data_IF_750952791557
#
_entry.id   IF_750952791557
#
_cell.length_a   1.000
_cell.length_b   1.000
_cell.length_c   1.000
_cell.angle_alpha   90.00
_cell.angle_beta   90.00
_cell.angle_gamma   90.00
#
_symmetry.space_group_name_H-M   'P 1'
#
loop_
_entity.id
_entity.type
_entity.pdbx_description
1 polymer ?
#
# COMPACT_ATOMS: atom_id res chain seq x y z
N UNK A 1 -24.70 73.71 -9.44
CA UNK A 1 -23.28 73.52 -8.86
C UNK A 1 -23.25 72.80 -7.95
N UNK A 2 -23.56 71.86 -7.47
CA UNK A 2 -23.83 71.15 -6.46
C UNK A 2 -24.30 69.21 -6.79
N UNK A 3 -23.63 68.83 -7.44
CA UNK A 3 -23.78 67.34 -8.21
C UNK A 3 -22.33 66.65 -8.68
N UNK A 4 -21.21 66.93 -8.50
CA UNK A 4 -20.39 66.53 -8.98
C UNK A 4 -18.95 66.07 -7.82
N UNK A 5 -19.67 66.07 -6.54
CA UNK A 5 -18.75 65.45 -4.94
C UNK A 5 -19.62 64.79 -4.42
N UNK A 6 -19.60 63.28 -5.09
CA UNK A 6 -20.23 62.11 -4.46
C UNK A 6 -20.10 60.57 -5.16
N UNK A 7 -18.65 61.22 -6.14
CA UNK A 7 -18.19 59.89 -7.03
C UNK A 7 -16.79 59.35 -6.22
N UNK A 8 -16.08 60.58 -5.63
CA UNK A 8 -14.34 60.26 -4.97
C UNK A 8 -15.38 59.68 -3.38
N UNK A 9 -15.83 59.53 -3.02
CA UNK A 9 -15.27 58.78 -1.40
C UNK A 9 -15.77 57.09 -1.29
N UNK A 10 -15.96 56.52 -2.73
CA UNK A 10 -15.45 55.10 -3.11
C UNK A 10 -15.13 54.28 -3.99
N UNK A 11 -14.24 55.48 -4.40
CA UNK A 11 -12.97 54.59 -4.90
C UNK A 11 -11.82 54.36 -4.07
N UNK A 12 -11.83 54.60 -3.09
CA UNK A 12 -10.43 54.39 -2.30
C UNK A 12 -10.65 53.09 -1.26
N UNK A 13 -12.16 52.38 -1.12
CA UNK A 13 -11.77 51.27 -0.73
C UNK A 13 -11.86 50.23 -1.65
N UNK A 14 -11.68 49.86 -2.74
CA UNK A 14 -11.28 48.96 -3.54
C UNK A 14 -10.23 48.87 -3.44
N UNK A 15 -9.11 49.70 -3.42
CA UNK A 15 -7.88 49.24 -3.33
C UNK A 15 -6.95 48.83 -2.09
N UNK A 16 -7.38 48.74 -1.06
CA UNK A 16 -7.13 47.80 -0.04
C UNK A 16 -7.33 46.61 0.54
N UNK A 17 -8.27 46.19 -0.60
CA UNK A 17 -8.25 44.28 -0.60
C UNK A 17 -7.18 44.25 -1.69
N UNK A 18 -6.24 44.51 -2.21
CA UNK A 18 -5.22 44.21 -3.25
C UNK A 18 -4.13 43.63 -2.55
N UNK A 19 -3.49 44.23 -0.81
CA UNK A 19 -2.33 44.83 -0.34
C UNK A 19 -2.19 43.61 0.72
N UNK A 20 -2.83 42.36 0.77
CA UNK A 20 -2.29 40.65 1.42
C UNK A 20 -2.12 39.67 0.56
N UNK A 21 -1.80 39.90 -0.57
CA UNK A 21 -1.04 38.91 -1.04
C UNK A 21 0.22 38.47 -0.88
N UNK A 22 0.37 38.46 0.81
CA UNK A 22 1.96 38.46 0.69
C UNK A 22 2.42 37.06 0.17
N UNK A 23 3.49 37.49 -0.89
CA UNK A 23 4.54 36.86 -1.86
C UNK A 23 5.47 35.54 -1.00
N UNK A 24 4.69 34.28 -1.52
CA UNK A 24 5.30 33.32 -0.99
C UNK A 24 6.17 32.96 -2.00
N UNK A 25 7.20 33.42 -1.57
CA UNK A 25 8.56 33.02 -2.61
C UNK A 25 9.59 32.87 -1.55
N UNK A 26 9.03 31.16 -1.35
CA UNK A 26 9.93 30.16 -0.41
C UNK A 26 11.00 29.56 -1.74
N UNK A 27 12.17 30.03 -1.31
CA UNK A 27 13.21 29.50 -2.04
C UNK A 27 13.40 28.14 -1.27
N UNK A 28 13.19 27.05 -2.39
CA UNK A 28 13.58 25.37 -2.28
C UNK A 28 15.17 25.45 -2.53
N UNK A 29 16.05 25.91 -1.64
CA UNK A 29 17.44 24.82 -1.69
C UNK A 29 17.36 23.69 -0.84
N UNK A 30 17.24 22.66 -1.56
CA UNK A 30 17.55 21.27 -1.02
C UNK A 30 17.89 20.62 -1.68
N UNK A 31 19.44 20.64 -1.18
CA UNK A 31 20.59 19.88 -1.34
C UNK A 31 20.61 18.05 -1.00
N UNK A 32 19.65 17.24 -1.48
CA UNK A 32 19.84 15.69 -1.26
C UNK A 32 20.87 15.16 -1.95
N UNK A 33 21.90 14.96 -1.46
CA UNK A 33 22.97 13.90 -1.89
C UNK A 33 22.73 12.71 -1.10
N UNK A 34 22.06 12.26 -0.85
CA UNK A 34 21.89 10.70 -0.01
C UNK A 34 22.09 9.56 -0.91
N UNK A 35 23.21 8.87 -0.67
CA UNK A 35 23.53 7.96 -1.63
C UNK A 35 22.78 6.66 -1.24
N UNK A 36 22.20 6.13 -2.24
CA UNK A 36 21.64 5.21 -2.68
C UNK A 36 21.97 3.86 -1.78
N UNK A 37 21.12 3.07 -1.16
CA UNK A 37 20.61 2.07 -0.90
C UNK A 37 19.20 1.45 -1.13
N UNK A 38 19.33 1.60 -2.31
CA UNK A 38 17.82 0.29 -2.17
C UNK A 38 18.18 -1.32 -1.34
N UNK A 39 17.55 -0.92 -0.68
CA UNK A 39 17.38 -2.19 0.12
C UNK A 39 16.65 -3.41 -0.69
N UNK A 40 17.09 -3.87 -1.78
CA UNK A 40 16.46 -5.25 -2.56
C UNK A 40 17.00 -6.38 -1.12
N UNK A 41 15.67 -6.19 -0.34
CA UNK A 41 15.61 -7.57 0.39
C UNK A 41 15.35 -8.62 -0.33
N UNK A 42 16.33 -9.41 -0.24
CA UNK A 42 15.87 -10.77 -0.97
C UNK A 42 14.83 -11.15 -0.11
N UNK A 43 13.36 -10.78 -1.36
CA UNK A 43 11.69 -11.81 -1.35
C UNK A 43 12.16 -13.09 -0.89
N UNK A 44 11.13 -13.90 0.38
CA UNK A 44 11.47 -14.57 0.54
C UNK A 44 10.46 -15.47 -0.28
N UNK A 45 10.59 -16.61 -0.83
CA UNK A 45 9.62 -17.35 -1.56
C UNK A 45 8.41 -17.48 -0.36
N UNK A 46 7.17 -17.83 -1.01
CA UNK A 46 5.60 -17.78 -0.47
C UNK A 46 4.91 -19.10 -1.57
N UNK A 47 3.71 -19.61 -1.05
CA UNK A 47 3.28 -20.36 -1.48
C UNK A 47 1.69 -20.22 -0.95
N UNK A 48 1.11 -20.49 -1.94
CA UNK A 48 -0.56 -20.18 -1.21
C UNK A 48 -1.35 -21.77 -0.85
N UNK A 49 -2.37 -21.74 -0.03
CA UNK A 49 -2.77 -23.11 0.23
C UNK A 49 -4.43 -23.14 0.00
N UNK A 50 -4.74 -23.52 -0.51
CA UNK A 50 -6.73 -23.24 -0.99
C UNK A 50 -7.36 -23.92 0.06
N UNK A 51 -6.56 -24.89 0.85
CA UNK A 51 -7.69 -25.80 1.77
C UNK A 51 -8.52 -25.11 2.86
N UNK A 52 -8.25 -24.27 2.82
CA UNK A 52 -9.19 -22.84 3.96
C UNK A 52 -10.45 -22.26 3.05
N UNK A 53 -10.29 -22.58 1.49
CA UNK A 53 -10.78 -21.41 1.07
C UNK A 53 -11.76 -22.48 -0.17
N UNK A 54 -11.92 -24.05 0.12
CA UNK A 54 -12.97 -24.41 -1.25
C UNK A 54 -11.81 -25.71 -1.44
N UNK A 55 -10.37 -25.51 -0.90
CA UNK A 55 -9.11 -26.79 -2.00
C UNK A 55 -9.36 -27.10 -3.14
N UNK A 56 -9.56 -27.93 -3.49
CA UNK A 56 -9.28 -28.83 -5.42
C UNK A 56 -10.85 -28.00 -5.93
N UNK A 57 -11.24 -27.22 -5.16
CA UNK A 57 -13.10 -26.88 -6.26
C UNK A 57 -11.59 -25.53 -6.95
N UNK A 58 -11.39 -24.51 -6.18
CA UNK A 58 -10.74 -23.61 -7.12
C UNK A 58 -9.92 -24.20 -8.57
N UNK A 59 -9.47 -25.10 -7.93
CA UNK A 59 -8.38 -25.49 -9.48
C UNK A 59 -9.28 -26.44 -10.41
N UNK A 60 -9.79 -27.03 -9.70
CA UNK A 60 -11.27 -28.05 -11.18
C UNK A 60 -11.65 -26.91 -12.26
N UNK A 61 -11.96 -26.08 -11.39
CA UNK A 61 -12.90 -25.15 -12.65
C UNK A 61 -11.93 -23.45 -13.61
N UNK A 62 -10.70 -24.26 -13.62
CA UNK A 62 -9.71 -23.40 -14.38
C UNK A 62 -10.17 -23.76 -15.97
N UNK A 63 -10.15 -23.14 -16.95
CA UNK A 63 -10.30 -22.81 -18.06
C UNK A 63 -9.12 -23.50 -18.91
N UNK A 64 -7.71 -23.16 -18.32
CA UNK A 64 -6.43 -22.68 -18.68
C UNK A 64 -5.13 -23.67 -18.25
N UNK A 65 -4.64 -24.43 -18.22
CA UNK A 65 -4.19 -25.74 -17.79
C UNK A 65 -4.99 -27.24 -17.39
N UNK A 66 -3.89 -27.99 -16.63
CA UNK A 66 -4.56 -29.48 -16.69
C UNK A 66 -4.99 -29.10 -15.09
N UNK A 67 -5.78 -28.94 -14.36
CA UNK A 67 -6.13 -29.09 -12.98
C UNK A 67 -5.54 -30.27 -12.26
N UNK A 68 -4.89 -30.55 -11.68
CA UNK A 68 -4.26 -31.24 -10.52
C UNK A 68 -5.13 -31.72 -9.16
N UNK A 69 -4.60 -32.16 -8.00
CA UNK A 69 -5.44 -33.31 -7.09
C UNK A 69 -4.58 -32.19 -5.86
N UNK A 70 -4.04 -31.37 -6.02
CA UNK A 70 -3.32 -30.34 -4.98
C UNK A 70 -4.08 -29.14 -4.59
N UNK A 71 -3.74 -28.63 -3.29
CA UNK A 71 -4.45 -27.41 -3.25
C UNK A 71 -3.49 -25.91 -3.11
N UNK A 72 -2.22 -26.39 -3.48
CA UNK A 72 -1.39 -25.83 -3.45
C UNK A 72 -0.60 -25.52 -4.61
N UNK A 73 -0.53 -23.80 -4.59
CA UNK A 73 0.24 -23.34 -5.88
C UNK A 73 1.29 -23.45 -5.82
N UNK A 74 2.44 -23.39 -6.86
CA UNK A 74 3.75 -23.45 -6.78
C UNK A 74 4.21 -22.44 -6.20
N UNK A 75 5.45 -22.60 -6.18
CA UNK A 75 6.35 -21.13 -5.48
C UNK A 75 6.37 -19.91 -6.32
N UNK A 76 6.14 -18.42 -5.56
CA UNK A 76 6.05 -17.18 -6.04
C UNK A 76 7.23 -16.58 -5.23
N UNK A 77 7.58 -15.15 -5.43
CA UNK A 77 8.34 -14.45 -4.16
C UNK A 77 7.53 -13.19 -4.25
N UNK A 78 6.65 -12.88 -5.05
CA UNK A 78 6.05 -11.61 -5.11
C UNK A 78 4.49 -11.52 -5.63
N UNK A 79 3.29 -10.65 -4.95
CA UNK A 79 2.30 -10.56 -5.10
C UNK A 79 2.28 -9.41 -5.96
N UNK A 80 2.09 -9.04 -7.06
CA UNK A 80 1.79 -8.20 -7.89
C UNK A 80 0.16 -7.74 -7.86
N UNK A 81 0.83 -6.14 -7.75
CA UNK A 81 -0.70 -5.61 -8.64
C UNK A 81 -0.28 -4.17 -9.69
N UNK A 82 -1.32 -4.31 -10.33
CA UNK A 82 -1.76 -2.98 -11.69
C UNK A 82 -2.69 -2.41 -11.59
N UNK A 83 -2.44 -1.05 -11.91
CA UNK A 83 -4.06 0.02 -12.45
C UNK A 83 -4.53 -0.11 -11.04
N UNK A 84 -4.36 -0.25 -9.80
CA UNK A 84 -5.12 -0.34 -8.26
C UNK A 84 -5.34 0.94 -7.92
N UNK A 85 -6.45 1.18 -7.97
CA UNK A 85 -7.26 3.02 -8.33
C UNK A 85 -6.98 3.21 -6.58
N UNK A 86 -6.05 4.20 -5.96
CA UNK A 86 -5.42 4.85 -4.78
C UNK A 86 -6.63 6.08 -4.42
N UNK A 87 -6.86 6.30 -3.73
CA UNK A 87 -7.67 7.63 -3.37
C UNK A 87 -6.92 8.38 -2.38
N UNK A 88 -6.66 9.36 -2.44
CA UNK A 88 -5.71 10.56 -1.04
C UNK A 88 -6.78 11.43 -0.88
N UNK A 89 -7.08 11.36 0.62
CA UNK A 89 -7.96 12.40 1.08
C UNK A 89 -6.48 12.99 2.12
N UNK A 90 -6.64 14.15 1.94
CA UNK A 90 -6.11 15.38 2.44
C UNK A 90 -7.01 16.04 3.44
N UNK A 91 -6.65 16.65 4.82
CA UNK A 91 -7.24 17.72 5.28
C UNK A 91 -6.93 18.82 4.80
N UNK A 92 -7.78 19.49 4.59
CA UNK A 92 -7.62 21.05 4.24
C UNK A 92 -8.31 22.44 4.81
N UNK A 93 -9.19 21.56 5.97
CA UNK A 93 -9.78 22.41 7.06
C UNK A 93 -8.70 24.15 7.80
N UNK A 94 -7.10 23.88 7.34
CA UNK A 94 -6.88 24.87 8.11
C UNK A 94 -5.95 25.66 6.78
N UNK A 95 -6.91 24.88 5.65
CA UNK A 95 -6.30 25.84 4.17
C UNK A 95 -4.62 25.64 3.48
N UNK A 96 -4.03 24.57 4.20
CA UNK A 96 -2.70 23.91 3.89
C UNK A 96 -3.21 22.41 3.11
N UNK A 97 -2.24 22.56 2.09
CA UNK A 97 -2.43 20.82 1.71
C UNK A 97 -1.44 20.32 2.35
N UNK A 98 -0.10 20.53 3.01
CA UNK A 98 0.69 19.73 4.15
C UNK A 98 -0.66 19.77 5.45
N UNK A 99 -0.25 18.54 5.93
CA UNK A 99 -1.37 17.80 6.95
C UNK A 99 -1.78 16.80 7.10
N UNK A 100 -2.01 16.08 7.77
CA UNK A 100 -2.77 14.98 7.95
C UNK A 100 -3.92 14.82 6.84
N UNK A 101 -3.55 13.30 6.47
CA UNK A 101 -4.11 12.54 5.09
C UNK A 101 -4.46 11.29 5.36
N UNK A 102 -5.02 10.97 4.61
CA UNK A 102 -5.10 9.07 4.75
C UNK A 102 -5.50 8.92 3.23
N UNK A 103 -4.91 7.40 2.82
CA UNK A 103 -5.37 6.97 1.83
C UNK A 103 -6.22 5.76 1.52
N UNK A 104 -7.23 5.43 0.70
CA UNK A 104 -7.96 4.34 0.94
C UNK A 104 -8.44 4.32 -0.37
N UNK A 105 -8.62 2.68 -0.93
CA UNK A 105 -9.60 2.04 -2.01
C UNK A 105 -10.91 1.43 -1.60
N UNK A 106 -11.22 1.69 0.06
CA UNK A 106 -12.56 1.11 0.32
C UNK A 106 -14.10 2.24 0.42
N UNK A 107 -15.27 1.66 -0.52
CA UNK A 107 -15.77 2.32 -0.76
C UNK A 107 -17.12 3.30 0.08
N UNK A 108 -17.06 2.91 0.93
CA UNK A 108 -17.41 3.18 2.07
C UNK A 108 -16.84 4.52 2.86
N UNK A 109 -15.60 4.50 3.21
CA UNK A 109 -14.81 5.62 3.59
C UNK A 109 -14.87 6.59 2.15
N UNK A 110 -14.66 6.35 1.23
CA UNK A 110 -14.99 7.21 -0.15
C UNK A 110 -16.06 7.42 -0.03
N UNK A 111 -17.26 7.05 -0.06
CA UNK A 111 -18.76 8.05 -0.03
C UNK A 111 -18.75 8.20 1.09
N UNK A 112 -18.73 8.20 2.26
CA UNK A 112 -18.64 8.66 3.48
C UNK A 112 -17.49 10.47 3.27
N UNK A 113 -16.32 10.42 2.67
CA UNK A 113 -16.10 11.61 2.02
C UNK A 113 -16.51 12.43 1.14
N UNK A 114 -17.42 11.74 0.83
CA UNK A 114 -18.07 12.59 -0.28
C UNK A 114 -17.76 12.82 -1.63
N UNK A 115 -16.89 11.93 -2.18
CA UNK A 115 -16.64 11.30 -3.41
C UNK A 115 -17.03 11.85 -4.39
N UNK A 116 -16.79 13.07 -5.09
CA UNK A 116 -18.02 13.22 -6.68
C UNK A 116 -17.06 12.47 -7.68
N UNK A 117 -18.33 12.16 -9.33
CA UNK A 117 -17.40 11.75 -9.53
C UNK A 117 -16.72 12.94 -11.00
N UNK A 118 -17.03 14.02 -10.51
CA UNK A 118 -16.01 15.21 -11.38
C UNK A 118 -16.17 16.72 -10.67
N UNK A 119 -15.14 17.34 -10.35
CA UNK A 119 -15.20 19.02 -10.64
C UNK A 119 -14.14 19.93 -10.95
N UNK A 120 -14.02 20.71 -10.96
CA UNK A 120 -12.90 21.90 -11.00
C UNK A 120 -11.70 21.74 -9.86
N UNK A 121 -10.60 21.35 -10.42
CA UNK A 121 -9.25 21.39 -9.11
C UNK A 121 -8.98 23.04 -8.46
N UNK A 122 -8.61 22.88 -7.60
CA UNK A 122 -8.21 24.07 -6.66
C UNK A 122 -7.30 24.96 -7.83
N UNK A 123 -7.15 24.60 -8.62
CA UNK A 123 -6.21 25.66 -9.80
C UNK A 123 -7.19 26.70 -10.31
N UNK A 124 -8.40 26.32 -10.15
CA UNK A 124 -10.04 26.48 -10.53
C UNK A 124 -10.08 27.04 -12.00
N UNK A 125 -9.41 25.75 -12.67
CA UNK A 125 -9.34 25.80 -14.20
C UNK A 125 -9.32 24.08 -15.26
N UNK A 126 -8.67 23.13 -14.30
CA UNK A 126 -8.28 21.93 -14.63
C UNK A 126 -9.56 21.08 -14.05
N UNK A 127 -10.41 20.49 -15.11
CA UNK A 127 -11.08 19.27 -14.77
C UNK A 127 -10.76 18.51 -14.07
N UNK A 128 -11.15 17.87 -12.74
CA UNK A 128 -10.39 16.80 -12.20
C UNK A 128 -11.96 15.48 -12.53
N UNK A 129 -11.70 14.40 -13.08
CA UNK A 129 -12.32 12.98 -12.89
C UNK A 129 -11.82 12.06 -11.95
N UNK A 130 -13.25 11.92 -11.06
CA UNK A 130 -13.07 11.02 -10.04
C UNK A 130 -13.79 9.96 -10.11
N UNK A 131 -13.32 8.91 -9.56
CA UNK A 131 -14.30 7.49 -9.65
C UNK A 131 -13.94 6.77 -8.45
N UNK A 132 -15.09 5.76 -8.26
CA UNK A 132 -15.20 5.01 -7.22
C UNK A 132 -14.14 3.70 -8.06
N UNK A 133 -13.55 2.93 -6.95
CA UNK A 133 -12.85 1.83 -7.40
C UNK A 133 -13.25 0.66 -7.78
N UNK A 134 -13.17 0.23 -9.06
CA UNK A 134 -13.76 -0.48 -10.50
C UNK A 134 -13.32 -2.23 -10.06
N UNK A 135 -13.58 -2.84 -8.74
CA UNK A 135 -13.31 -3.79 -8.18
C UNK A 135 -13.20 -4.84 -9.38
N UNK A 136 -14.00 -4.77 -10.30
CA UNK A 136 -14.27 -6.24 -11.21
C UNK A 136 -13.89 -5.84 -12.26
N UNK A 137 -13.24 -4.69 -12.51
CA UNK A 137 -12.03 -4.74 -13.29
C UNK A 137 -10.88 -4.93 -13.21
N UNK A 138 -10.74 -5.00 -11.89
CA UNK A 138 -8.97 -5.15 -11.80
C UNK A 138 -8.50 -3.95 -10.91
N UNK A 139 -8.88 -2.75 -10.61
CA UNK A 139 -8.58 -2.20 -9.86
C UNK A 139 -8.37 -2.29 -8.39
N UNK A 140 -8.66 -3.41 -7.58
CA UNK A 140 -8.86 -3.56 -6.51
C UNK A 140 -7.76 -4.88 -6.23
N UNK A 141 -7.67 -5.18 -7.04
CA UNK A 141 -7.03 -6.67 -6.88
C UNK A 141 -5.72 -6.93 -7.08
N UNK A 142 -5.18 -8.56 -6.38
CA UNK A 142 -4.05 -8.70 -6.67
C UNK A 142 -4.01 -9.33 -8.41
N UNK A 143 -3.28 -9.08 -9.02
CA UNK A 143 -3.25 -9.58 -10.36
C UNK A 143 -2.00 -10.38 -10.83
N UNK A 144 -1.51 -10.84 -9.97
CA UNK A 144 0.09 -11.61 -10.02
C UNK A 144 0.72 -12.51 -8.94
N UNK A 145 1.28 -13.43 -9.11
CA UNK A 145 1.67 -14.28 -8.52
C UNK A 145 3.18 -14.13 -8.89
N UNK A 146 4.39 -13.10 -8.91
CA UNK A 146 5.11 -13.57 -9.97
C UNK A 146 5.99 -14.14 -8.82
N UNK A 147 6.98 -15.38 -9.92
CA UNK A 147 6.50 -15.48 -11.73
C UNK A 147 5.71 -16.20 -11.64
N UNK A 148 5.11 -16.71 -11.11
CA UNK A 148 4.03 -17.96 -11.12
C UNK A 148 2.96 -17.45 -12.21
N UNK A 149 2.39 -16.54 -12.03
CA UNK A 149 1.45 -16.08 -13.26
C UNK A 149 1.30 -14.32 -13.41
N UNK A 150 1.35 -13.68 -14.06
CA UNK A 150 0.87 -14.72 -15.56
C UNK A 150 2.34 -14.84 -16.08
N UNK A 151 2.47 -16.43 -16.93
CA UNK A 151 1.36 -16.79 -17.10
C UNK A 151 0.02 -17.50 -16.88
N UNK A 152 -1.23 -17.83 -17.21
CA UNK A 152 -1.79 -18.44 -16.32
C UNK A 152 -1.89 -20.21 -17.13
N UNK A 153 -1.14 -21.11 -17.71
CA UNK A 153 -0.51 -22.55 -18.02
C UNK A 153 0.49 -22.53 -16.88
N UNK A 154 0.37 -22.19 -15.68
CA UNK A 154 1.11 -22.91 -14.62
C UNK A 154 0.28 -23.17 -13.66
N UNK A 155 0.84 -23.73 -12.07
CA UNK A 155 0.61 -23.90 -10.76
C UNK A 155 -0.22 -23.41 -10.20
N UNK A 156 -0.94 -22.65 -10.54
CA UNK A 156 -1.90 -21.70 -10.40
C UNK A 156 -2.97 -21.60 -8.98
N UNK A 157 -3.47 -22.90 -9.86
CA UNK A 157 -4.66 -23.27 -8.69
C UNK A 157 -5.82 -22.58 -9.02
N UNK A 158 -5.97 -22.19 -10.42
CA UNK A 158 -6.82 -21.62 -10.99
C UNK A 158 -6.65 -19.62 -10.68
N UNK A 159 -5.84 -19.29 -10.04
CA UNK A 159 -5.60 -17.67 -9.64
C UNK A 159 -6.04 -17.04 -11.41
N UNK A 160 -6.99 -16.18 -10.79
CA UNK A 160 -7.46 -15.15 -12.43
C UNK A 160 -8.34 -15.91 -13.08
N UNK A 161 -8.78 -17.43 -12.83
CA UNK A 161 -9.73 -17.97 -13.49
C UNK A 161 -10.56 -18.38 -12.54
N UNK A 162 -10.37 -19.48 -11.26
CA UNK A 162 -11.83 -19.91 -10.56
C UNK A 162 -11.59 -18.57 -9.06
N UNK A 163 -10.72 -18.09 -9.10
CA UNK A 163 -10.08 -17.08 -7.95
C UNK A 163 -9.42 -16.18 -8.31
N UNK A 164 -9.03 -14.92 -7.16
CA UNK A 164 -8.66 -13.70 -7.07
C UNK A 164 -8.61 -13.36 -5.69
N UNK A 165 -7.51 -12.45 -5.42
CA UNK A 165 -7.26 -11.77 -4.48
C UNK A 165 -7.84 -10.16 -4.64
N UNK A 166 -8.40 -9.60 -3.31
CA UNK A 166 -9.33 -8.16 -3.85
C UNK A 166 -8.47 -8.21 -2.63
N UNK A 167 -8.09 -6.62 -2.34
CA UNK A 167 -7.65 -5.59 -1.71
C UNK A 167 -8.25 -4.70 -1.10
N UNK A 168 -8.66 -4.38 -0.04
CA UNK A 168 -9.17 -3.71 0.90
C UNK A 168 -7.97 -3.04 1.72
N UNK A 169 -7.62 -1.26 1.59
CA UNK A 169 -6.97 -0.47 2.52
C UNK A 169 -6.84 0.84 3.44
N UNK A 170 -6.93 1.29 4.21
CA UNK A 170 -6.91 2.41 4.11
C UNK A 170 -5.49 2.83 5.31
N UNK A 171 -4.81 3.55 4.83
CA UNK A 171 -3.62 4.30 5.29
C UNK A 171 -3.43 5.50 6.14
N UNK A 172 -3.35 5.84 7.23
CA UNK A 172 -3.07 7.24 7.69
C UNK A 172 -1.78 7.69 7.44
N UNK A 173 -1.38 9.36 7.44
CA UNK A 173 -0.18 9.71 7.18
C UNK A 173 -0.10 10.58 7.19
N UNK A 174 0.89 11.87 6.79
CA UNK A 174 0.81 13.36 7.60
C UNK A 174 1.68 13.54 6.03
N UNK A 175 1.63 14.30 5.01
CA UNK A 175 1.88 14.90 3.87
C UNK A 175 3.15 16.10 4.14
N UNK A 176 4.49 15.87 4.22
CA UNK A 176 5.38 16.76 4.25
C UNK A 176 5.84 17.82 2.69
N UNK A 177 7.05 18.48 3.51
CA UNK A 177 7.65 19.02 2.17
C UNK A 177 8.57 18.05 0.95
N UNK A 178 8.42 17.11 1.73
CA UNK A 178 9.23 15.95 1.20
C UNK A 178 8.46 14.70 0.76
N UNK A 179 7.45 14.91 0.72
CA UNK A 179 6.53 14.05 0.40
C UNK A 179 5.87 13.00 1.22
N UNK A 180 5.17 12.43 0.84
CA UNK A 180 4.17 11.56 2.01
C UNK A 180 4.90 10.89 3.39
N UNK A 181 4.47 10.75 4.50
CA UNK A 181 4.87 9.83 5.29
C UNK A 181 3.75 8.95 5.72
N UNK A 182 3.37 7.98 5.85
CA UNK A 182 2.82 6.91 6.39
C UNK A 182 3.37 6.71 7.70
N UNK A 183 2.23 6.32 8.81
CA UNK A 183 2.34 6.11 9.86
C UNK A 183 1.50 5.16 10.95
N UNK A 184 0.19 5.37 9.99
CA UNK A 184 -0.41 3.44 10.55
C UNK A 184 -1.64 3.47 9.45
N UNK A 185 -2.20 2.35 9.94
CA UNK A 185 -3.45 1.80 9.05
C UNK A 185 -2.80 0.57 8.67
N UNK A 186 -4.09 -0.15 7.68
CA UNK A 186 -3.83 -1.81 7.53
C UNK A 186 -4.30 -1.99 6.42
N UNK A 187 -4.10 -3.01 5.88
CA UNK A 187 -4.71 -3.69 4.53
C UNK A 187 -5.22 -4.86 4.67
N UNK A 188 -6.36 -6.06 4.26
CA UNK A 188 -6.91 -6.35 4.28
C UNK A 188 -7.04 -7.04 2.77
N UNK A 189 -6.64 -8.09 2.94
CA UNK A 189 -6.50 -9.24 1.04
C UNK A 189 -7.68 -10.45 1.77
N UNK A 190 -8.52 -10.35 0.94
CA UNK A 190 -9.79 -11.47 0.84
C UNK A 190 -9.39 -12.00 -0.50
N UNK A 191 -9.55 -13.63 -0.31
CA UNK A 191 -9.91 -14.50 -1.29
C UNK A 191 -11.23 -14.22 -1.83
N UNK A 192 -11.69 -14.65 -2.78
CA UNK A 192 -12.60 -14.23 -3.86
C UNK A 192 -13.13 -15.54 -4.52
N UNK A 193 -14.37 -16.04 -4.61
CA UNK A 193 -14.26 -17.20 -5.56
C UNK A 193 -14.97 -16.47 -6.96
N UNK A 194 -14.88 -16.57 -7.87
CA UNK A 194 -15.36 -16.25 -9.05
C UNK A 194 -16.22 -17.30 -10.13
N UNK A 195 -16.23 -18.98 -9.20
CA UNK A 195 -16.99 -19.73 -10.27
C UNK A 195 -18.08 -20.51 -9.50
N UNK A 196 -18.23 -20.28 -8.09
CA UNK A 196 -19.02 -21.06 -7.43
C UNK A 196 -19.79 -19.95 -6.77
N UNK A 197 -19.96 -18.82 -7.08
CA UNK A 197 -20.77 -18.17 -6.90
C UNK A 197 -21.65 -17.79 -5.69
N UNK A 198 -21.18 -18.79 -4.74
CA UNK A 198 -21.98 -19.05 -3.13
C UNK A 198 -20.50 -18.57 -2.56
N UNK A 199 -21.12 -17.32 -2.12
CA UNK A 199 -20.10 -16.45 -0.93
C UNK A 199 -19.51 -16.98 0.46
N UNK A 200 -19.73 -18.32 0.15
CA UNK A 200 -18.86 -19.41 1.58
C UNK A 200 -17.97 -19.76 1.30
N UNK A 201 -17.36 -19.80 0.31
CA UNK A 201 -15.61 -20.03 0.30
C UNK A 201 -14.94 -18.43 0.16
N UNK A 202 -15.68 -17.27 -0.68
CA UNK A 202 -14.59 -15.80 -0.12
C UNK A 202 -14.71 -15.41 1.27
N UNK A 203 -13.64 -14.82 1.57
CA UNK A 203 -13.26 -14.62 3.37
C UNK A 203 -11.74 -13.91 3.28
N UNK A 204 -11.47 -13.34 4.41
CA UNK A 204 -10.43 -12.60 4.67
C UNK A 204 -9.41 -13.85 4.74
N UNK A 205 -7.99 -13.72 3.55
CA UNK A 205 -6.90 -14.38 3.55
C UNK A 205 -6.42 -14.19 4.52
N UNK A 206 -5.93 -12.67 4.85
CA UNK A 206 -4.86 -11.98 5.72
C UNK A 206 -4.96 -10.59 5.57
N UNK A 207 -4.63 -9.83 7.31
CA UNK A 207 -4.49 -8.69 7.24
C UNK A 207 -3.24 -8.68 8.13
N UNK A 208 -2.69 -7.08 7.43
CA UNK A 208 -1.52 -6.80 7.52
C UNK A 208 -1.99 -4.97 8.66
N UNK A 209 -0.74 -4.79 9.63
CA UNK A 209 -1.27 -3.16 9.87
C UNK A 209 0.11 -3.04 9.33
N UNK A 210 0.11 -1.67 9.07
CA UNK A 210 0.63 -0.69 8.57
C UNK A 210 1.81 -0.14 9.66
N UNK A 211 3.40 -0.01 9.75
CA UNK A 211 4.42 0.07 10.82
C UNK A 211 5.13 1.11 10.35
N UNK A 212 5.03 1.33 9.14
CA UNK A 212 5.80 2.79 8.86
C UNK A 212 5.64 3.02 7.01
N UNK A 213 6.65 3.96 6.68
CA UNK A 213 7.18 4.07 5.33
C UNK A 213 8.53 4.65 5.18
N UNK A 214 9.06 4.25 3.75
CA UNK A 214 9.88 5.19 3.53
C UNK A 214 9.60 5.65 1.86
N UNK A 215 10.41 6.98 1.90
CA UNK A 215 10.40 7.31 0.56
C UNK A 215 11.49 7.97 -0.24
N UNK A 216 11.82 7.46 -1.27
CA UNK A 216 13.29 8.13 -1.81
C UNK A 216 12.53 8.52 -3.29
N UNK A 217 12.66 9.98 -3.51
CA UNK A 217 12.15 10.52 -4.56
C UNK A 217 10.51 10.14 -4.53
N UNK A 218 10.38 9.17 -5.76
CA UNK A 218 9.14 8.55 -6.22
C UNK A 218 8.88 7.20 -5.70
N UNK A 219 9.78 6.43 -5.28
CA UNK A 219 9.83 4.91 -4.67
C UNK A 219 9.33 5.03 -3.49
N UNK A 220 8.27 4.58 -3.29
CA UNK A 220 6.97 4.35 -1.80
C UNK A 220 7.70 2.87 -1.31
N UNK A 221 8.11 2.59 -0.45
CA UNK A 221 8.62 1.33 0.42
C UNK A 221 7.12 1.81 1.99
N UNK A 222 6.41 0.36 1.76
CA UNK A 222 5.48 0.53 3.47
C UNK A 222 5.78 -0.71 3.87
N UNK A 223 5.63 -0.80 5.12
CA UNK A 223 6.03 -2.28 5.90
C UNK A 223 5.22 -2.16 6.57
N UNK A 224 4.79 -3.57 7.15
CA UNK A 224 3.58 -4.08 7.62
C UNK A 224 4.21 -5.24 8.43
N UNK A 225 2.96 -5.63 9.70
CA UNK A 225 3.09 -6.51 10.51
C UNK A 225 1.75 -7.66 10.02
N UNK A 226 2.32 -8.43 9.81
CA UNK A 226 0.62 -9.63 9.36
C UNK A 226 0.01 -9.89 10.33
N UNK A 227 -0.85 -9.11 10.72
CA UNK A 227 -1.95 -9.55 12.45
C UNK A 227 -2.68 -10.61 12.47
N UNK A 228 -3.20 -10.50 11.14
CA UNK A 228 -4.05 -12.08 10.53
C UNK A 228 -3.80 -13.14 9.13
N UNK A 229 -3.79 -14.26 9.50
CA UNK A 229 -4.01 -14.90 7.83
C UNK A 229 -4.85 -16.51 8.22
N UNK A 230 -5.31 -16.74 7.42
CA UNK A 230 -6.63 -17.95 7.19
C UNK A 230 -5.16 -19.13 7.38
N UNK A 231 -5.93 -19.70 7.86
CA UNK A 231 -5.10 -21.27 8.49
C UNK A 231 -4.78 -21.84 7.20
N UNK A 232 -2.90 -22.23 7.27
CA UNK A 232 -2.27 -22.72 6.19
C UNK A 232 -2.38 -21.90 4.93
N UNK A 233 -3.07 -21.45 5.15
CA UNK A 233 -3.32 -20.31 3.60
C UNK A 233 -2.33 -19.46 3.23
N UNK A 234 -1.34 -18.68 3.97
CA UNK A 234 0.33 -17.98 3.54
C UNK A 234 1.66 -18.57 4.33
N UNK A 235 2.06 -19.60 3.08
CA UNK A 235 3.29 -19.72 3.96
C UNK A 235 4.44 -19.31 3.17
N UNK A 236 5.43 -19.25 3.96
CA UNK A 236 6.42 -18.14 3.34
C UNK A 236 7.66 -19.10 4.12
N UNK A 237 8.90 -19.11 3.24
CA UNK A 237 9.93 -19.58 3.46
C UNK A 237 10.89 -18.97 4.62
N UNK A 238 11.29 -19.78 5.56
CA UNK A 238 12.13 -18.78 6.59
C UNK A 238 13.66 -18.95 6.07
N UNK A 239 13.80 -19.37 5.09
CA UNK A 239 15.31 -19.75 4.73
C UNK A 239 15.60 -21.49 4.98
N UNK A 240 14.16 -21.79 5.77
CA UNK A 240 15.14 -23.94 6.17
C UNK A 240 13.27 -24.39 6.13
N UNK A 241 12.81 -24.02 6.23
CA UNK A 241 11.42 -24.24 6.12
C UNK A 241 10.15 -23.34 5.34
N UNK A 242 9.34 -24.00 5.48
CA UNK A 242 8.17 -23.34 4.86
C UNK A 242 7.41 -23.17 6.61
N UNK A 243 6.52 -21.83 6.59
CA UNK A 243 6.13 -21.58 7.83
C UNK A 243 4.64 -20.66 7.46
N UNK A 244 3.89 -21.61 7.68
CA UNK A 244 2.85 -20.87 7.83
C UNK A 244 2.80 -19.66 8.64
N UNK A 245 1.84 -18.28 8.16
CA UNK A 245 1.97 -17.23 8.64
C UNK A 245 0.74 -16.98 10.09
N UNK A 246 -0.08 -18.04 9.70
CA UNK A 246 -1.27 -18.30 11.17
C UNK A 246 -0.71 -19.15 12.32
N UNK A 247 0.33 -19.74 11.83
CA UNK A 247 1.06 -20.52 13.15
C UNK A 247 1.85 -19.54 13.59
N UNK A 248 2.62 -18.88 12.66
CA UNK A 248 4.04 -18.15 13.48
C UNK A 248 3.15 -16.67 14.33
N UNK A 249 2.04 -15.90 13.89
CA UNK A 249 1.39 -15.55 14.31
C UNK A 249 0.93 -15.86 16.03
N UNK A 250 0.62 -17.21 15.87
CA UNK A 250 -0.14 -17.93 17.67
C UNK A 250 1.01 -18.06 18.28
N UNK A 251 2.37 -18.39 17.49
CA UNK A 251 3.69 -18.90 18.35
C UNK A 251 4.20 -17.69 18.62
N UNK A 252 3.97 -16.26 17.81
CA UNK A 252 4.45 -15.18 18.89
C UNK A 252 5.43 -14.38 18.37
N UNK A 253 5.49 -15.53 16.97
CA UNK A 253 6.29 -14.55 15.30
C UNK A 253 5.57 -13.45 14.98
N UNK A 254 6.31 -12.71 14.40
CA UNK A 254 5.63 -11.37 13.47
C UNK A 254 6.08 -11.51 12.09
N UNK A 255 5.66 -12.26 11.32
CA UNK A 255 5.21 -12.37 9.44
C UNK A 255 5.22 -10.64 9.05
N UNK A 256 6.00 -10.18 7.88
CA UNK A 256 6.09 -9.10 7.42
C UNK A 256 5.89 -8.78 6.26
N UNK A 257 5.11 -7.86 5.86
CA UNK A 257 5.14 -7.39 4.38
C UNK A 257 5.29 -6.55 4.10
N UNK A 258 6.43 -5.94 2.58
CA UNK A 258 7.09 -4.87 2.33
C UNK A 258 6.16 -4.66 0.86
N UNK A 259 5.33 -3.52 0.74
CA UNK A 259 4.94 -3.43 -0.76
C UNK A 259 6.11 -2.29 -0.97
N UNK A 260 6.41 -2.54 -2.61
CA UNK A 260 7.01 -1.27 -2.95
C UNK A 260 6.23 -0.73 -4.03
N UNK A 261 5.87 0.46 -4.38
CA UNK A 261 5.20 1.08 -5.09
C UNK A 261 5.57 2.35 -5.58
N UNK A 262 4.99 3.16 -6.18
CA UNK A 262 5.18 4.60 -6.80
C UNK A 262 4.75 5.40 -6.96
N UNK A 263 4.60 6.56 -6.07
CA UNK A 263 3.74 7.89 -6.17
C UNK A 263 4.84 8.97 -6.75
N UNK A 264 4.01 9.47 -8.07
CA UNK A 264 4.35 10.28 -8.82
C UNK A 264 3.04 11.38 -9.14
N UNK A 265 3.23 12.64 -9.13
CA UNK A 265 4.21 13.41 -7.97
C UNK A 265 3.89 13.16 -6.34
N UNK A 266 5.05 12.94 -5.65
CA UNK A 266 4.89 12.59 -4.05
C UNK A 266 4.24 13.82 -3.59
N UNK A 267 4.23 15.19 -4.34
CA UNK A 267 3.17 16.06 -3.70
C UNK A 267 2.64 16.58 -4.64
N UNK A 268 1.28 16.37 -4.94
CA UNK A 268 -0.05 16.40 -5.56
C UNK A 268 0.27 17.86 -6.10
N UNK A 269 0.28 18.54 -7.42
CA UNK A 269 -0.22 19.82 -8.26
C UNK A 269 -1.44 20.33 -7.43
N UNK A 270 -1.76 21.53 -7.65
CA UNK A 270 -3.07 22.16 -8.12
C UNK A 270 -3.68 21.33 -8.95
N UNK A 271 -3.57 21.19 -9.80
CA UNK A 271 -4.49 20.70 -11.24
C UNK A 271 -4.59 19.54 -11.13
N UNK A 272 -4.34 18.77 -10.00
CA UNK A 272 -4.69 17.13 -9.59
C UNK A 272 -5.72 17.34 -8.28
N UNK A 273 -5.93 18.40 -7.58
CA UNK A 273 -6.69 18.31 -6.16
C UNK A 273 -8.10 18.78 -6.64
N UNK A 274 -9.19 18.18 -6.10
CA UNK A 274 -10.01 18.36 -5.80
C UNK A 274 -10.75 18.57 -4.57
N UNK A 275 -11.41 20.00 -4.28
CA UNK A 275 -11.77 20.61 -3.21
C UNK A 275 -13.38 20.18 -2.89
N UNK A 276 -13.36 19.32 -1.74
CA UNK A 276 -14.89 18.41 -1.33
C UNK A 276 -15.40 18.41 0.27
N UNK A 277 -16.32 19.00 0.43
CA UNK A 277 -16.47 19.37 2.22
C UNK A 277 -15.46 19.84 2.96
N UNK A 278 -14.14 20.84 2.66
CA UNK A 278 -13.48 20.45 3.38
C UNK A 278 -11.75 19.66 3.43
N UNK A 279 -12.11 19.25 2.02
CA UNK A 279 -10.94 17.58 2.35
C UNK A 279 -10.51 18.28 0.44
N UNK A 280 -9.18 18.06 0.78
CA UNK A 280 -8.49 18.02 -1.15
C UNK A 280 -8.75 16.36 -1.42
N UNK A 281 -9.40 16.17 -2.16
CA UNK A 281 -9.24 14.27 -2.84
C UNK A 281 -7.95 14.42 -4.57
N UNK A 282 -7.38 13.53 -4.52
CA UNK A 282 -6.55 12.98 -5.35
C UNK A 282 -7.05 11.97 -5.75
N UNK A 283 -6.79 10.85 -6.98
CA UNK A 283 -6.63 10.16 -7.60
C UNK A 283 -5.48 9.74 -8.29
N UNK A 284 -4.89 8.46 -7.74
CA UNK A 284 -3.68 7.99 -8.58
C UNK A 284 -3.91 6.50 -9.20
N UNK A 285 -3.51 6.14 -10.43
CA UNK A 285 -3.55 4.67 -10.24
C UNK A 285 -2.01 3.71 -9.87
N UNK A 286 -1.44 2.75 -9.34
CA UNK A 286 -0.66 2.68 -8.60
C UNK A 286 -0.08 1.41 -9.60
N UNK A 287 1.25 0.94 -9.22
CA UNK A 287 1.26 -0.38 -9.63
C UNK A 287 2.70 -0.96 -8.31
N UNK A 288 2.62 -1.83 -8.65
CA UNK A 288 3.55 -2.26 -7.42
C UNK A 288 3.68 -3.81 -7.35
N UNK A 289 4.46 -4.58 -6.44
CA UNK A 289 4.30 -5.50 -5.65
C UNK A 289 4.79 -5.60 -4.13
N UNK A 290 3.80 -6.33 -3.17
CA UNK A 290 3.99 -6.84 -2.17
C UNK A 290 5.18 -8.59 -1.81
N UNK A 291 5.92 -8.27 -0.67
CA UNK A 291 6.67 -9.16 -0.79
C UNK A 291 6.90 -9.66 0.96
N UNK A 292 6.68 -11.39 1.39
CA UNK A 292 6.50 -11.38 2.53
C UNK A 292 7.89 -12.19 2.95
N UNK A 293 7.91 -12.05 4.23
CA UNK A 293 9.32 -12.32 5.13
C UNK A 293 8.56 -13.20 6.43
N UNK A 294 9.11 -13.66 6.83
CA UNK A 294 9.22 -14.47 8.33
C UNK A 294 10.73 -13.82 9.05
N UNK A 295 10.59 -13.48 10.19
CA UNK A 295 12.25 -13.27 10.67
C UNK A 295 12.45 -14.84 11.14
N UNK A 296 14.09 -14.88 11.54
CA UNK A 296 14.20 -16.60 11.52
C UNK A 296 14.13 -16.49 12.70
N UNK A 297 14.03 -18.01 13.34
CA UNK A 297 14.01 -18.38 14.72
C UNK A 297 15.44 -17.67 14.78
N UNK A 298 15.39 -16.82 16.17
CA UNK A 298 16.50 -16.36 16.95
C UNK A 298 17.72 -17.16 17.72
N UNK A 299 17.62 -18.38 17.30
CA UNK A 299 18.53 -19.74 17.36
C UNK A 299 20.11 -19.38 16.72
N UNK A 300 20.26 -18.58 15.31
CA UNK A 300 21.25 -18.70 14.64
C UNK A 300 22.09 -17.21 15.49
N UNK A 301 21.36 -16.63 16.38
CA UNK A 301 22.01 -15.50 16.53
C UNK A 301 22.86 -15.45 17.84
N UNK A 302 21.78 -16.88 18.90
CA UNK A 302 22.51 -17.03 20.10
C UNK A 302 23.38 -18.51 19.68
N UNK A 303 23.71 -19.35 18.73
CA UNK A 303 25.11 -19.89 18.49
C UNK A 303 26.36 -19.02 18.09
N UNK A 304 25.70 -18.08 17.19
CA UNK A 304 26.82 -17.13 16.55
C UNK A 304 27.64 -16.43 17.59
N UNK A 305 26.61 -15.82 18.73
CA UNK A 305 27.16 -15.31 20.00
C UNK A 305 27.98 -16.40 20.93
N UNK A 306 27.55 -17.59 20.86
CA UNK A 306 28.55 -18.57 21.84
C UNK A 306 29.51 -19.18 21.41
N UNK A 307 30.07 -19.24 20.23
CA UNK A 307 31.09 -19.54 19.84
C UNK A 307 32.09 -18.53 19.55
N UNK A 308 31.65 -17.34 19.77
CA UNK A 308 32.26 -16.16 19.86
C UNK A 308 32.98 -15.99 21.12
N UNK A 309 32.18 -16.06 22.20
CA UNK A 309 31.96 -15.86 23.42
C UNK A 309 33.22 -17.34 23.87
N UNK A 310 32.64 -18.29 23.60
CA UNK A 310 33.92 -19.74 23.92
C UNK A 310 35.44 -19.32 23.17
N UNK A 311 35.57 -19.14 21.95
CA UNK A 311 36.41 -18.57 21.55
C UNK A 311 37.71 -17.34 21.94
N UNK A 312 37.07 -16.94 22.62
CA UNK A 312 37.39 -15.88 23.74
C UNK A 312 37.64 -16.02 25.17
N UNK A 313 37.14 -17.10 25.43
CA UNK A 313 37.50 -17.72 27.57
C UNK A 313 38.84 -18.23 26.79
N UNK A 314 38.85 -19.12 26.09
CA UNK A 314 39.56 -19.97 25.37
C UNK A 314 41.52 -19.55 25.51
N UNK A 315 41.23 -18.03 25.51
CA UNK A 315 42.91 -17.27 25.13
C UNK A 315 43.34 -16.81 26.32
N UNK A 316 42.84 -17.17 27.67
CA UNK A 316 43.50 -16.96 29.28
C UNK A 316 43.99 -18.25 30.02
N UNK A 317 44.59 -18.84 29.26
CA UNK A 317 45.27 -19.76 30.26
C UNK A 317 46.82 -19.90 29.44
N UNK A 318 47.85 -18.80 29.51
CA UNK A 318 49.05 -19.06 29.30
C UNK A 318 49.69 -17.96 30.02
N UNK A 319 50.01 -17.27 30.89
CA UNK A 319 51.09 -16.48 31.29
C UNK A 319 52.08 -17.04 32.50
N UNK A 320 52.56 -17.97 32.72
CA UNK A 320 53.56 -18.68 33.55
C UNK A 320 54.88 -19.27 32.70
#
# INVERSE_FOLDING_TARGET
MAQILYIRKYSNQFCEQVYNMKTLTTTFAATALALGLSSAANANMMYLDLSSFGGNDADTARFIGAPDANTQTGSFSEFGFSQMLATSIYDFSDGSLLGDFYDTNIASELNAAGVPTSGTAIDGVTPVNLAMPNCPAGQCDIDALSPLVPPLASDNEGFLQSWDLQVEYHFDGTLTPAGPVYTGGYVNVYFNDLVLGDGDSSGLAFSADLTGSNIQAANLDLFFDITFAADDFLNIWNGSAWVDAADAIASGNNPTLTLDTNVNPPIPGADELLLVDGNLIRQSTLDGSITGKVPAPGSIALFGLGLLGLGLAGRRKKAA
#
